data_IF_630570319801
#
_entry.id   IF_630570319801
#
_cell.length_a   1.000
_cell.length_b   1.000
_cell.length_c   1.000
_cell.angle_alpha   90.00
_cell.angle_beta   90.00
_cell.angle_gamma   90.00
#
_symmetry.space_group_name_H-M   'P 1'
#
loop_
_entity.id
_entity.type
_entity.pdbx_description
1 polymer ?
#
# COMPACT_ATOMS: atom_id res chain seq x y z
N UNK A 1 -18.76 12.01 -12.66
CA UNK A 1 -17.81 11.47 -12.06
C UNK A 1 -17.31 10.42 -11.98
N UNK A 2 -15.99 10.01 -12.36
CA UNK A 2 -15.32 8.44 -12.47
C UNK A 2 -14.93 8.19 -11.24
N UNK A 3 -15.63 7.00 -10.52
CA UNK A 3 -15.00 6.52 -9.31
C UNK A 3 -13.67 5.56 -9.79
N UNK A 4 -12.59 6.40 -8.54
CA UNK A 4 -11.57 5.52 -8.60
C UNK A 4 -11.45 4.23 -8.44
N UNK A 5 -10.55 3.34 -9.98
CA UNK A 5 -10.72 1.88 -8.94
C UNK A 5 -9.38 1.02 -8.69
N UNK A 6 -9.28 0.06 -8.21
CA UNK A 6 -8.20 -0.79 -8.48
C UNK A 6 -8.69 -2.31 -8.66
N UNK A 7 -8.06 -2.95 -8.86
CA UNK A 7 -7.88 -4.18 -9.96
C UNK A 7 -6.58 -4.95 -9.33
N UNK A 8 -7.48 -6.64 -9.52
CA UNK A 8 -6.30 -7.44 -9.55
C UNK A 8 -6.67 -8.18 -11.36
N UNK A 9 -6.42 -9.58 -11.77
CA UNK A 9 -6.70 -9.55 -12.89
C UNK A 9 -8.03 -9.89 -13.04
N UNK A 10 -9.03 -10.52 -11.85
CA UNK A 10 -10.38 -10.70 -12.29
C UNK A 10 -11.23 -9.87 -11.71
N UNK A 11 -11.13 -8.90 -10.63
CA UNK A 11 -11.94 -8.16 -10.06
C UNK A 11 -11.44 -6.80 -9.68
N UNK A 12 -12.80 -5.81 -10.34
CA UNK A 12 -11.99 -4.40 -10.07
C UNK A 12 -12.87 -4.09 -8.76
N UNK A 13 -12.03 -3.02 -8.10
CA UNK A 13 -12.54 -2.72 -6.60
C UNK A 13 -12.89 -0.86 -6.74
N UNK A 14 -13.87 -0.49 -6.66
CA UNK A 14 -13.93 0.91 -6.16
C UNK A 14 -13.71 1.35 -5.21
N UNK A 15 -12.79 2.67 -5.03
CA UNK A 15 -11.74 2.63 -3.59
C UNK A 15 -13.04 3.36 -2.66
N UNK A 16 -14.57 4.36 -3.15
CA UNK A 16 -15.71 4.91 -2.72
C UNK A 16 -16.64 3.67 -2.32
N UNK A 17 -16.56 2.85 -1.71
CA UNK A 17 -17.53 1.65 -1.21
C UNK A 17 -18.84 2.31 -0.57
N UNK A 18 -20.18 1.25 -1.20
CA UNK A 18 -21.21 1.29 -0.71
C UNK A 18 -21.94 -0.17 0.10
N UNK A 19 -21.63 0.00 1.16
CA UNK A 19 -21.63 1.08 2.38
C UNK A 19 -20.31 1.20 2.16
N UNK A 20 -19.86 2.46 3.37
CA UNK A 20 -18.23 2.32 3.54
C UNK A 20 -18.18 1.47 4.94
N UNK A 21 -16.74 1.28 5.28
CA UNK A 21 -15.38 1.92 4.34
C UNK A 21 -14.99 0.95 3.53
N UNK A 22 -14.14 1.64 2.81
CA UNK A 22 -13.15 0.04 1.69
C UNK A 22 -12.25 -0.26 2.83
N UNK A 23 -12.94 -1.84 3.09
CA UNK A 23 -11.74 -2.45 4.02
C UNK A 23 -10.12 -3.18 3.35
N UNK A 24 -9.19 -3.03 3.74
CA UNK A 24 -7.79 -3.32 3.35
C UNK A 24 -7.50 -4.09 4.56
N UNK A 25 -7.33 -5.45 3.86
CA UNK A 25 -7.08 -6.80 5.07
C UNK A 25 -5.43 -6.33 4.83
N UNK A 26 -4.85 -6.85 6.73
CA UNK A 26 -3.37 -5.98 6.66
C UNK A 26 -2.73 -7.47 7.51
N UNK A 27 -3.50 -8.93 7.36
CA UNK A 27 -2.92 -9.79 8.16
C UNK A 27 -1.70 -10.74 7.64
N UNK A 28 -1.53 -10.09 6.75
CA UNK A 28 -0.39 -10.68 5.75
C UNK A 28 0.90 -9.72 5.49
N UNK A 29 0.98 -8.87 6.35
CA UNK A 29 1.92 -7.97 7.19
C UNK A 29 2.52 -8.26 8.17
N UNK A 30 4.14 -8.46 8.06
CA UNK A 30 5.17 -8.76 8.67
C UNK A 30 5.19 -8.39 10.07
N UNK A 31 4.83 -6.55 9.87
CA UNK A 31 5.25 -5.73 11.23
C UNK A 31 3.99 -5.83 12.27
N UNK A 32 3.11 -6.22 11.60
CA UNK A 32 1.80 -6.38 12.40
C UNK A 32 1.07 -7.96 12.47
N UNK A 33 1.87 -8.79 11.96
CA UNK A 33 0.78 -10.52 12.05
C UNK A 33 1.96 -11.17 12.96
N UNK A 34 1.83 -11.39 13.79
CA UNK A 34 2.93 -12.77 14.13
C UNK A 34 3.23 -13.89 13.25
N UNK A 35 1.77 -14.24 12.65
CA UNK A 35 1.21 -15.58 11.80
C UNK A 35 2.26 -15.42 10.77
N UNK A 36 2.01 -14.40 10.05
CA UNK A 36 2.76 -13.78 8.75
C UNK A 36 3.77 -13.78 8.93
N UNK A 37 4.64 -13.02 9.89
CA UNK A 37 5.85 -13.12 9.79
C UNK A 37 6.88 -14.84 10.36
N UNK A 38 6.00 -15.79 11.04
CA UNK A 38 6.33 -17.31 10.91
C UNK A 38 6.33 -17.76 9.24
N UNK A 39 5.63 -17.42 9.09
CA UNK A 39 5.39 -18.37 7.31
C UNK A 39 6.36 -17.49 6.57
N UNK A 40 6.61 -16.22 6.61
CA UNK A 40 7.82 -15.75 5.80
C UNK A 40 9.10 -16.24 5.88
N UNK A 41 9.36 -16.33 7.73
CA UNK A 41 10.52 -16.95 8.10
C UNK A 41 10.74 -19.11 7.35
N UNK A 42 9.34 -18.92 7.31
CA UNK A 42 9.55 -20.65 7.12
C UNK A 42 9.44 -20.85 5.74
N UNK A 43 9.31 -19.89 4.78
CA UNK A 43 9.18 -19.91 3.30
C UNK A 43 7.65 -20.50 3.04
N UNK A 44 7.01 -20.48 4.05
CA UNK A 44 5.60 -21.03 3.62
C UNK A 44 4.58 -20.49 2.75
N UNK A 45 5.10 -20.47 1.13
CA UNK A 45 3.81 -19.57 0.59
C UNK A 45 2.52 -19.88 0.48
N UNK A 46 2.08 -21.37 0.35
CA UNK A 46 0.73 -21.26 0.44
C UNK A 46 0.26 -21.74 1.87
N UNK A 47 0.54 -21.32 2.99
CA UNK A 47 0.03 -20.53 4.39
C UNK A 47 -0.27 -18.98 4.52
N UNK A 48 0.52 -18.16 3.35
CA UNK A 48 0.56 -17.00 3.05
C UNK A 48 -0.59 -16.30 2.33
N UNK A 49 -0.80 -17.37 1.09
CA UNK A 49 -1.72 -17.49 0.01
C UNK A 49 -3.03 -17.98 0.67
N UNK A 50 -3.13 -18.91 1.50
CA UNK A 50 -4.10 -18.89 2.69
C UNK A 50 -4.67 -18.03 3.40
N UNK A 51 -3.70 -17.31 4.36
CA UNK A 51 -3.93 -16.19 5.16
C UNK A 51 -4.59 -14.88 4.26
N UNK A 52 -4.02 -14.60 3.10
CA UNK A 52 -4.61 -13.51 2.17
C UNK A 52 -6.23 -13.91 1.86
N UNK A 53 -6.22 -15.15 1.40
CA UNK A 53 -7.92 -15.77 1.12
C UNK A 53 -8.51 -15.69 1.80
N UNK A 54 -8.50 -16.08 3.27
CA UNK A 54 -8.94 -15.87 4.31
C UNK A 54 -9.60 -14.51 4.60
N UNK A 55 -8.49 -13.77 4.64
CA UNK A 55 -8.88 -11.85 4.59
C UNK A 55 -9.91 -11.54 3.77
N UNK A 56 -9.48 -12.07 2.55
CA UNK A 56 -10.67 -11.40 1.07
C UNK A 56 -12.14 -12.74 1.23
N UNK A 57 -12.31 -13.62 2.15
CA UNK A 57 -13.35 -14.17 2.44
C UNK A 57 -14.30 -13.86 3.51
N UNK A 58 -13.25 -13.21 4.22
CA UNK A 58 -13.87 -12.49 5.44
C UNK A 58 -14.17 -11.09 5.59
N UNK A 59 -14.37 -10.79 3.77
CA UNK A 59 -14.55 -8.99 3.80
C UNK A 59 -13.92 -7.92 3.45
N UNK A 60 -11.94 -8.35 3.24
CA UNK A 60 -11.32 -7.32 2.65
C UNK A 60 -11.67 -7.12 1.58
N UNK A 61 -11.75 -6.42 0.70
CA UNK A 61 -11.63 -5.69 -0.54
C UNK A 61 -10.35 -5.79 -1.50
N UNK A 62 -9.50 -5.92 -0.44
CA UNK A 62 -7.85 -5.56 -0.92
C UNK A 62 -6.86 -6.11 0.34
N UNK A 63 -5.80 -6.72 -0.08
CA UNK A 63 -5.10 -7.57 0.63
C UNK A 63 -3.63 -7.26 0.64
N UNK A 64 -3.25 -5.83 1.72
CA UNK A 64 -1.88 -5.49 1.65
C UNK A 64 -0.66 -6.27 2.49
N UNK A 65 0.36 -6.08 1.72
CA UNK A 65 1.77 -7.87 1.37
C UNK A 65 2.42 -6.72 2.05
N UNK A 66 3.08 -7.05 2.85
CA UNK A 66 4.92 -7.09 3.29
C UNK A 66 5.11 -7.91 3.96
N UNK A 67 6.40 -8.20 3.68
CA UNK A 67 7.66 -8.97 3.69
C UNK A 67 8.75 -8.69 4.56
N UNK A 68 8.98 -7.39 4.90
CA UNK A 68 9.85 -7.01 5.50
C UNK A 68 9.89 -7.51 6.91
N UNK A 69 11.68 -8.14 7.29
CA UNK A 69 12.04 -8.41 8.54
C UNK A 69 13.32 -8.30 8.71
N UNK A 70 13.70 -8.36 9.84
CA UNK A 70 15.28 -7.62 10.01
C UNK A 70 15.80 -9.24 9.81
N UNK A 71 15.46 -10.86 10.04
CA UNK A 71 15.44 -11.94 9.87
C UNK A 71 16.07 -12.04 8.42
N UNK A 72 15.63 -11.62 7.63
CA UNK A 72 15.77 -11.84 6.35
C UNK A 72 16.48 -10.89 5.24
N UNK A 73 17.34 -11.28 4.67
CA UNK A 73 18.15 -9.98 3.48
C UNK A 73 17.45 -10.19 2.03
N UNK A 74 16.54 -10.93 1.90
CA UNK A 74 16.25 -11.31 0.10
C UNK A 74 14.77 -11.10 -0.02
N UNK A 75 14.22 -9.86 0.90
CA UNK A 75 12.95 -9.21 0.93
C UNK A 75 12.64 -9.25 -0.39
N UNK A 76 13.30 -8.81 -1.42
CA UNK A 76 12.78 -8.33 -2.93
C UNK A 76 12.12 -9.62 -3.49
N UNK A 77 13.45 -10.59 -3.23
CA UNK A 77 12.86 -12.06 -4.21
C UNK A 77 11.63 -12.70 -3.67
N UNK A 78 11.76 -12.84 -2.13
CA UNK A 78 10.52 -13.29 -1.54
C UNK A 78 9.27 -12.48 -1.96
N UNK A 79 9.22 -11.37 -1.63
CA UNK A 79 7.71 -10.62 -2.33
C UNK A 79 7.82 -10.32 -3.81
N UNK A 80 8.31 -10.64 -4.62
CA UNK A 80 7.62 -10.54 -5.88
C UNK A 80 7.66 -12.47 -5.87
N UNK A 81 8.11 -13.66 -5.36
CA UNK A 81 7.51 -14.67 -5.60
C UNK A 81 6.39 -14.77 -4.90
N UNK A 82 5.95 -13.89 -3.74
CA UNK A 82 4.80 -14.34 -3.08
C UNK A 82 3.24 -13.13 -3.68
N UNK A 83 4.37 -12.00 -4.52
CA UNK A 83 2.70 -11.43 -5.13
C UNK A 83 2.74 -11.85 -6.50
N UNK A 84 3.56 -12.81 -7.01
CA UNK A 84 3.15 -13.65 -8.63
C UNK A 84 2.22 -14.72 -8.11
N UNK A 85 2.27 -15.61 -7.19
CA UNK A 85 1.60 -16.10 -6.38
C UNK A 85 0.20 -15.80 -5.96
N UNK A 86 0.24 -15.09 -5.18
CA UNK A 86 -1.24 -14.19 -4.68
C UNK A 86 -2.24 -13.52 -6.42
N UNK A 87 -1.46 -13.03 -7.13
CA UNK A 87 -1.94 -12.48 -8.07
C UNK A 87 -2.83 -13.57 -9.17
N UNK A 88 -2.10 -15.01 -8.74
CA UNK A 88 -2.77 -16.13 -9.44
C UNK A 88 -4.06 -17.06 -8.45
N UNK A 89 -4.01 -16.53 -7.14
CA UNK A 89 -4.78 -17.44 -6.80
C UNK A 89 -5.90 -16.76 -5.94
N UNK A 90 -5.78 -15.47 -5.54
CA UNK A 90 -6.71 -14.34 -5.04
C UNK A 90 -7.67 -13.55 -5.99
N UNK A 91 -8.75 -12.97 -5.59
CA UNK A 91 -9.29 -12.32 -6.97
C UNK A 91 -9.39 -10.79 -6.24
N UNK A 92 -8.72 -10.58 -4.96
CA UNK A 92 -8.91 -9.18 -4.06
C UNK A 92 -7.68 -8.59 -4.63
N UNK A 93 -7.28 -7.08 -5.37
CA UNK A 93 -6.55 -6.42 -5.19
C UNK A 93 -5.43 -6.38 -4.60
N UNK A 94 -4.10 -5.89 -4.82
CA UNK A 94 -3.02 -5.84 -3.90
C UNK A 94 -2.91 -4.33 -3.29
N UNK A 95 -2.32 -4.28 -2.24
CA UNK A 95 -1.85 -3.20 -1.54
C UNK A 95 0.00 -3.63 -1.27
N UNK A 96 0.65 -2.92 -2.13
CA UNK A 96 2.20 -3.20 -1.94
C UNK A 96 2.70 -2.54 -1.02
N UNK A 97 3.40 -2.68 0.40
CA UNK A 97 3.99 -2.48 1.43
C UNK A 97 5.36 -2.63 1.50
N UNK A 98 6.06 -1.24 0.94
CA UNK A 98 7.37 -1.24 1.08
C UNK A 98 8.16 -0.41 1.25
N UNK A 99 8.97 -0.27 1.71
CA UNK A 99 9.77 1.07 2.15
C UNK A 99 10.83 1.32 0.76
N UNK A 100 11.23 0.38 -0.20
CA UNK A 100 11.95 0.41 -1.02
C UNK A 100 11.20 0.62 -2.30
N UNK A 101 11.47 1.85 -3.02
CA UNK A 101 10.90 2.20 -4.10
C UNK A 101 11.06 0.86 -5.30
N UNK A 102 12.19 0.25 -5.34
CA UNK A 102 12.32 -0.98 -6.24
C UNK A 102 11.96 -2.19 -6.31
N UNK A 103 11.60 -2.09 -4.88
CA UNK A 103 10.85 -3.26 -4.83
C UNK A 103 9.37 -2.96 -4.86
N UNK A 104 9.58 -2.37 -4.76
CA UNK A 104 7.72 -1.80 -5.34
C UNK A 104 7.68 -1.64 -6.64
N UNK A 105 8.22 -1.10 -7.53
CA UNK A 105 8.36 -1.06 -8.76
C UNK A 105 8.84 -2.45 -9.58
N UNK A 106 9.12 -3.35 -9.00
CA UNK A 106 9.47 -4.92 -9.11
C UNK A 106 7.97 -5.46 -8.74
N UNK A 107 7.25 -5.12 -8.07
CA UNK A 107 6.26 -5.82 -7.59
C UNK A 107 5.04 -5.82 -8.83
N UNK A 108 5.05 -4.05 -8.90
CA UNK A 108 4.08 -3.96 -9.93
C UNK A 108 3.83 -4.27 -11.06
N UNK A 109 5.17 -4.39 -11.68
CA UNK A 109 5.67 -5.39 -12.80
C UNK A 109 5.13 -6.74 -13.34
N UNK A 110 5.08 -7.24 -11.82
CA UNK A 110 4.25 -8.89 -11.83
C UNK A 110 2.87 -9.18 -11.65
N UNK A 111 2.29 -7.84 -11.14
CA UNK A 111 0.71 -7.85 -10.84
C UNK A 111 0.21 -7.44 -12.02
N UNK A 112 -0.82 -8.66 -12.31
CA UNK A 112 -1.51 -8.01 -13.61
C UNK A 112 -3.21 -7.66 -13.01
N UNK A 113 -3.13 -6.04 -13.07
CA UNK A 113 -4.12 -5.36 -12.66
C UNK A 113 -3.33 -3.85 -12.23
N UNK A 114 -4.18 -3.27 -11.36
CA UNK A 114 -3.82 -1.84 -10.40
C UNK A 114 -4.08 -1.50 -8.88
N UNK A 115 -2.36 -2.04 -8.26
CA UNK A 115 -2.55 -2.47 -7.15
C UNK A 115 -2.26 -0.82 -6.43
N UNK A 116 -2.57 -1.11 -5.05
CA UNK A 116 -2.63 0.34 -4.86
C UNK A 116 -0.43 0.31 -3.85
N UNK A 117 -0.15 1.62 -3.69
CA UNK A 117 1.38 1.43 -3.14
C UNK A 117 1.05 2.28 -1.59
N UNK A 118 1.58 1.36 -0.74
CA UNK A 118 1.60 1.77 0.79
C UNK A 118 3.08 1.70 1.12
N UNK A 119 3.56 3.47 1.11
CA UNK A 119 3.00 4.48 1.18
C UNK A 119 4.01 5.69 0.79
N UNK A 120 3.35 7.00 0.06
CA UNK A 120 4.21 7.76 0.15
C UNK A 120 4.04 9.16 0.95
N UNK A 121 4.76 9.76 1.23
CA UNK A 121 4.99 10.62 2.20
C UNK A 121 6.22 12.11 1.60
N UNK A 122 6.19 13.05 2.07
CA UNK A 122 7.36 14.18 1.96
C UNK A 122 8.52 14.21 3.30
N UNK A 123 8.53 13.14 4.09
CA UNK A 123 9.33 12.68 5.26
C UNK A 123 11.07 13.25 4.76
N UNK A 124 11.43 14.01 5.63
CA UNK A 124 12.64 14.25 5.14
C UNK A 124 13.11 15.12 3.41
N UNK A 125 13.93 14.72 2.95
CA UNK A 125 14.21 15.78 1.85
C UNK A 125 13.03 14.95 0.52
N UNK A 126 12.37 14.62 0.87
CA UNK A 126 10.93 13.91 -0.12
C UNK A 126 12.13 12.75 -1.00
N UNK A 127 12.60 12.60 -1.27
CA UNK A 127 13.66 11.47 -2.29
C UNK A 127 12.43 10.22 -2.55
N UNK A 128 11.92 9.48 -1.27
CA UNK A 128 11.10 8.59 -1.15
C UNK A 128 10.03 8.84 -2.25
N UNK A 129 9.70 9.82 -2.48
CA UNK A 129 8.07 10.65 -3.41
C UNK A 129 8.81 10.61 -4.73
N UNK A 130 10.25 11.23 -4.48
CA UNK A 130 10.55 11.75 -6.34
C UNK A 130 10.77 10.27 -7.15
N UNK A 131 11.03 9.31 -6.41
CA UNK A 131 11.07 7.76 -6.78
C UNK A 131 9.60 7.10 -7.02
N UNK A 132 8.74 7.52 -6.10
CA UNK A 132 7.35 6.60 -6.85
C UNK A 132 6.74 7.41 -7.63
N UNK A 133 6.57 8.48 -7.28
CA UNK A 133 5.73 9.30 -8.34
C UNK A 133 5.84 9.05 -9.94
N UNK A 134 7.10 8.97 -10.07
CA UNK A 134 7.13 8.22 -11.83
C UNK A 134 6.48 6.89 -12.06
N UNK A 135 6.52 6.14 -11.28
CA UNK A 135 5.79 4.47 -11.35
C UNK A 135 4.97 5.26 -10.87
N UNK A 136 3.96 5.64 -10.36
CA UNK A 136 2.61 6.02 -9.80
C UNK A 136 2.10 6.61 -11.58
N UNK A 137 2.61 7.66 -12.04
CA UNK A 137 2.24 8.17 -13.34
C UNK A 137 2.14 7.30 -14.38
N UNK A 138 3.58 6.35 -14.60
CA UNK A 138 3.50 5.18 -15.21
C UNK A 138 2.63 4.10 -15.49
N UNK A 139 2.33 3.76 -14.46
CA UNK A 139 1.24 2.50 -13.96
C UNK A 139 0.16 2.99 -13.87
N UNK A 140 -0.31 4.15 -13.84
CA UNK A 140 -1.41 5.12 -13.28
C UNK A 140 -2.20 4.43 -11.77
N UNK A 141 -1.18 3.98 -10.99
CA UNK A 141 -1.74 3.68 -9.43
C UNK A 141 -1.94 4.89 -8.82
N UNK A 142 -2.69 4.33 -7.67
CA UNK A 142 -2.99 5.12 -6.21
C UNK A 142 -2.35 4.59 -5.60
N UNK A 143 -1.56 5.72 -4.61
CA UNK A 143 -1.39 5.57 -3.10
C UNK A 143 -1.62 6.32 -2.19
N UNK A 144 -1.66 4.71 -1.11
CA UNK A 144 -1.73 5.23 0.42
C UNK A 144 -0.58 6.83 0.62
N UNK A 145 -1.46 8.04 1.10
CA UNK A 145 -0.77 9.25 0.86
C UNK A 145 -0.49 9.78 2.46
N UNK A 146 0.54 9.27 3.15
CA UNK A 146 0.88 9.51 4.58
C UNK A 146 0.60 11.18 4.30
N UNK A 147 -0.24 11.59 5.92
CA UNK A 147 -0.01 13.41 5.87
C UNK A 147 1.77 13.61 6.82
N UNK A 148 2.79 12.58 6.33
CA UNK A 148 3.54 13.77 6.70
C UNK A 148 4.88 14.36 6.15
N UNK A 149 4.87 15.43 6.51
CA UNK A 149 5.79 16.51 5.88
C UNK A 149 7.17 16.41 5.88
N UNK A 150 8.07 17.05 5.28
CA UNK A 150 9.18 17.44 5.76
C UNK A 150 9.76 17.64 6.90
N UNK A 151 8.96 18.20 8.12
CA UNK A 151 9.08 18.58 9.42
C UNK A 151 8.39 17.65 9.79
N UNK A 152 8.16 16.09 9.29
CA UNK A 152 7.82 15.06 10.06
C UNK A 152 6.04 15.00 9.97
N UNK A 153 5.44 14.13 10.79
CA UNK A 153 4.18 14.23 10.88
C UNK A 153 3.07 15.28 11.34
N UNK A 154 2.08 15.47 10.50
CA UNK A 154 1.20 16.31 10.81
C UNK A 154 0.29 16.05 12.13
N UNK A 155 -0.11 16.98 13.00
CA UNK A 155 -0.47 16.69 14.10
C UNK A 155 -2.08 17.35 14.28
N UNK A 156 -2.08 18.48 13.85
CA UNK A 156 -3.37 19.63 14.34
C UNK A 156 -3.96 18.82 12.61
N UNK A 157 -5.49 19.05 12.62
CA UNK A 157 -6.03 19.63 11.09
C UNK A 157 -5.51 20.64 10.18
N UNK A 158 -5.72 21.48 10.89
CA UNK A 158 -4.70 22.62 9.77
C UNK A 158 -3.30 21.87 9.16
N UNK A 159 -2.50 21.11 9.43
CA UNK A 159 -1.09 20.49 9.11
C UNK A 159 -1.67 19.89 8.45
N UNK A 160 -2.52 18.85 8.41
CA UNK A 160 -2.88 17.58 7.64
C UNK A 160 -3.30 18.11 6.48
N UNK A 161 -4.40 19.21 6.90
CA UNK A 161 -5.07 19.80 5.42
C UNK A 161 -3.26 20.34 4.22
N UNK A 162 -3.01 21.53 5.01
CA UNK A 162 -1.46 21.77 4.21
C UNK A 162 -0.58 20.51 3.49
N UNK A 163 -0.16 19.56 4.54
CA UNK A 163 0.49 18.32 4.33
C UNK A 163 0.01 17.60 2.61
N UNK A 164 -1.18 17.28 2.95
CA UNK A 164 -2.22 16.60 2.00
C UNK A 164 -2.33 17.93 0.30
N UNK A 165 -2.19 18.85 0.34
CA UNK A 165 -2.53 19.82 -0.17
C UNK A 165 -0.75 19.60 -0.76
N UNK A 166 0.27 20.20 -0.23
CA UNK A 166 1.52 19.69 -0.56
C UNK A 166 2.10 18.70 -1.31
N UNK A 167 1.61 17.30 -0.68
CA UNK A 167 1.76 15.96 -1.45
C UNK A 167 0.95 16.23 -2.80
N UNK A 168 -0.20 16.80 -2.87
CA UNK A 168 -0.42 16.86 -4.36
C UNK A 168 -0.39 17.96 -4.97
N UNK A 169 0.18 19.21 -4.63
CA UNK A 169 1.31 20.09 -5.66
C UNK A 169 2.49 19.27 -5.98
N UNK A 170 2.77 18.06 -5.58
CA UNK A 170 4.11 17.76 -5.77
C UNK A 170 3.72 16.87 -6.60
N UNK A 171 2.94 15.87 -6.53
CA UNK A 171 2.45 15.19 -7.48
C UNK A 171 2.27 15.61 -8.43
N UNK A 172 1.34 16.30 -8.79
CA UNK A 172 1.01 17.10 -9.75
C UNK A 172 2.15 17.65 -10.74
N UNK A 173 3.93 17.99 -10.61
CA UNK A 173 4.35 18.13 -11.44
C UNK A 173 5.19 16.61 -12.08
N UNK A 174 4.78 15.92 -11.82
CA UNK A 174 4.46 14.31 -12.32
C UNK A 174 3.69 13.77 -13.05
N UNK A 175 2.66 14.65 -13.10
CA UNK A 175 1.54 14.77 -14.29
C UNK A 175 0.10 13.49 -13.37
N UNK A 176 0.69 13.37 -12.23
CA UNK A 176 -0.22 12.51 -11.33
C UNK A 176 -2.06 13.34 -10.85
N UNK A 177 -3.05 12.90 -11.00
CA UNK A 177 -4.27 13.20 -10.73
C UNK A 177 -4.23 12.91 -9.28
N UNK A 178 -5.62 13.99 -8.67
CA UNK A 178 -5.93 14.13 -7.38
C UNK A 178 -6.99 12.10 -6.77
N UNK A 179 -7.03 11.45 -7.68
CA UNK A 179 -7.66 10.70 -7.60
C UNK A 179 -6.51 9.43 -7.18
N UNK A 180 -5.56 9.46 -7.42
CA UNK A 180 -4.28 8.43 -7.36
C UNK A 180 -3.96 9.05 -5.78
N UNK A 181 -4.56 9.52 -5.27
CA UNK A 181 -4.09 10.08 -3.89
C UNK A 181 -5.31 9.12 -2.69
N UNK A 182 -4.90 8.07 -1.96
CA UNK A 182 -5.95 8.07 -0.60
C UNK A 182 -4.82 8.63 0.74
N UNK A 183 -5.90 9.85 1.32
CA UNK A 183 -5.07 10.27 2.03
C UNK A 183 -5.25 9.77 3.12
N UNK A 184 -4.31 9.23 4.35
CA UNK A 184 -4.20 8.82 5.72
C UNK A 184 -3.48 10.22 6.42
N UNK A 185 -4.77 10.78 6.93
CA UNK A 185 -4.43 11.88 7.95
C UNK A 185 -4.10 11.38 9.45
N UNK A 186 -3.49 10.21 9.70
CA UNK A 186 -2.81 9.53 10.90
C UNK A 186 -3.50 10.28 12.36
N UNK A 187 -4.18 9.10 13.12
CA UNK A 187 -4.85 9.18 14.14
C UNK A 187 -3.80 8.78 15.18
N UNK A 188 -3.55 8.99 16.26
CA UNK A 188 -2.61 8.71 17.30
C UNK A 188 -3.27 8.08 18.15
N UNK A 189 -2.66 6.80 18.47
CA UNK A 189 -3.14 5.93 19.38
C UNK A 189 -3.51 6.85 20.86
N UNK A 190 -4.59 6.51 20.98
CA UNK A 190 -4.62 6.50 23.17
C UNK A 190 -3.86 6.01 23.97
N UNK A 191 -3.29 5.28 23.52
CA UNK A 191 -2.20 4.83 24.30
C UNK A 191 -1.05 5.33 24.43
N UNK A 192 -0.60 6.31 23.75
CA UNK A 192 0.92 6.77 23.68
C UNK A 192 0.25 8.62 24.37
N UNK A 193 -1.15 8.66 24.78
CA UNK A 193 -1.17 9.85 25.94
C UNK A 193 -0.58 10.79 24.97
N UNK A 194 -0.57 11.55 23.74
CA UNK A 194 -0.21 12.81 22.93
C UNK A 194 -1.57 13.11 22.50
#
# INVERSE_FOLDING_TARGET
>A
MVVPRVSSALKAVDLKQLPAPLIIGERLNTQGSRKAKKLVLADDFDGLVDLARNQAEDGAHCIDVCVATTERSDEREFMLTLVKKLSLEIDAPLVIDSTDPEIIESCVEQIPGRPIINSINLEGDGSKFEKLAPIMAKYGLPAIALCIGPNGMAKTSTQKVETAELLYETGKNYGLKIEQFIFDVLTFTLATGE
#
